data_IF_832799963887
#
_entry.id   IF_832799963887
#
_cell.length_a   1.000
_cell.length_b   1.000
_cell.length_c   1.000
_cell.angle_alpha   90.00
_cell.angle_beta   90.00
_cell.angle_gamma   90.00
#
_symmetry.space_group_name_H-M   'P 1'
#
loop_
_entity.id
_entity.type
_entity.pdbx_description
1 polymer ?
#
# COMPACT_ATOMS: atom_id res chain seq x y z
N UNK A 1 5.48 -16.37 8.49
CA UNK A 1 6.53 -15.72 7.65
C UNK A 1 6.05 -15.25 6.32
N UNK A 2 4.65 -15.75 5.84
CA UNK A 2 3.62 -15.40 5.02
C UNK A 2 2.74 -14.56 4.59
N UNK A 3 2.29 -13.32 5.76
CA UNK A 3 1.54 -12.97 5.84
C UNK A 3 1.67 -11.17 5.98
N UNK A 4 3.08 -10.77 6.17
CA UNK A 4 3.69 -9.82 5.73
C UNK A 4 4.22 -9.01 4.61
N UNK A 5 3.81 -8.09 4.14
CA UNK A 5 4.24 -7.90 2.86
C UNK A 5 5.35 -6.47 3.46
N UNK A 6 7.02 -7.23 3.63
CA UNK A 6 7.43 -6.01 3.98
C UNK A 6 8.14 -4.88 2.54
N UNK A 7 8.38 -3.81 2.80
CA UNK A 7 8.51 -3.22 2.09
C UNK A 7 10.06 -2.17 2.13
N UNK A 8 11.43 -2.36 1.95
CA UNK A 8 12.73 -1.83 2.19
C UNK A 8 13.27 -1.25 0.97
N UNK A 9 14.25 -0.19 1.39
CA UNK A 9 14.86 0.56 0.66
C UNK A 9 15.45 -0.45 -1.00
N UNK A 10 14.79 -0.02 -2.12
CA UNK A 10 15.20 -0.49 -3.46
C UNK A 10 14.01 -1.81 -3.99
N UNK A 11 12.86 -1.56 -2.92
CA UNK A 11 11.57 -2.27 -3.66
C UNK A 11 11.01 -1.23 -4.48
N UNK A 12 10.88 -1.80 -6.07
CA UNK A 12 10.05 -0.96 -6.63
C UNK A 12 8.35 -2.09 -6.54
N UNK A 13 7.04 -0.71 -6.53
CA UNK A 13 6.07 -1.29 -6.29
C UNK A 13 5.17 -0.97 -7.34
N UNK A 14 5.45 -1.70 -8.63
CA UNK A 14 4.90 -1.77 -9.64
C UNK A 14 3.66 -2.28 -10.08
N UNK A 15 2.62 -2.30 -11.24
CA UNK A 15 1.42 -2.94 -11.03
C UNK A 15 1.56 -4.17 -10.57
N UNK A 16 0.32 -3.90 -9.89
CA UNK A 16 -0.14 -5.68 -9.43
C UNK A 16 1.24 -6.07 -8.51
N UNK A 17 1.96 -5.68 -7.86
CA UNK A 17 2.94 -6.19 -6.70
C UNK A 17 2.73 -7.11 -5.76
N UNK A 18 1.09 -7.09 -5.56
CA UNK A 18 0.46 -7.61 -4.42
C UNK A 18 -0.77 -7.86 -4.38
N UNK A 19 -1.24 -7.59 -5.87
CA UNK A 19 -2.74 -8.08 -6.43
C UNK A 19 -3.03 -9.54 -6.28
N UNK A 20 -4.16 -9.69 -5.87
CA UNK A 20 -4.73 -11.22 -5.61
C UNK A 20 -4.55 -11.80 -4.66
N UNK A 21 -3.06 -11.33 -3.80
CA UNK A 21 -2.94 -12.41 -2.67
C UNK A 21 -3.52 -12.63 -1.13
N UNK A 22 -4.21 -13.99 -1.00
CA UNK A 22 -5.05 -13.88 -0.65
C UNK A 22 -4.62 -14.70 1.04
N UNK A 23 -3.16 -14.37 1.10
CA UNK A 23 -3.07 -14.86 2.83
C UNK A 23 -2.12 -13.21 3.22
N UNK A 24 -2.34 -12.02 2.61
CA UNK A 24 -1.68 -10.63 2.96
C UNK A 24 -2.70 -10.43 3.40
N UNK A 25 -2.22 -10.29 5.22
CA UNK A 25 -2.81 -9.66 6.07
C UNK A 25 -2.11 -8.04 6.54
N UNK A 26 -0.98 -7.37 6.22
CA UNK A 26 -0.70 -6.51 6.34
C UNK A 26 0.74 -5.97 5.56
N UNK A 27 0.57 -4.38 4.82
CA UNK A 27 1.60 -4.42 4.16
C UNK A 27 2.45 -2.95 5.97
N UNK A 28 3.27 -3.37 5.37
CA UNK A 28 4.51 -2.67 6.56
C UNK A 28 6.09 -2.11 5.38
N UNK A 29 5.54 -1.05 5.60
CA UNK A 29 6.57 0.10 4.75
C UNK A 29 7.66 0.57 5.81
N UNK A 30 8.98 0.08 5.67
CA UNK A 30 10.11 0.90 6.48
C UNK A 30 11.26 1.12 5.84
N UNK A 31 11.80 2.08 6.17
CA UNK A 31 13.12 2.51 5.66
C UNK A 31 13.21 3.26 4.51
N UNK A 32 14.21 3.56 4.04
CA UNK A 32 14.51 5.08 3.15
C UNK A 32 13.71 4.26 1.97
N UNK A 33 12.96 4.94 1.67
CA UNK A 33 12.07 4.32 0.28
C UNK A 33 11.75 5.26 -1.02
N UNK A 34 13.24 5.15 -1.94
CA UNK A 34 13.02 5.68 -3.29
C UNK A 34 12.12 5.69 -4.18
N UNK A 35 10.97 5.26 -3.49
CA UNK A 35 9.44 5.07 -4.63
C UNK A 35 9.01 6.05 -4.48
N UNK A 36 9.18 6.74 -5.91
CA UNK A 36 8.01 7.93 -6.40
C UNK A 36 6.74 7.76 -6.03
N UNK A 37 6.10 6.75 -6.86
CA UNK A 37 5.17 5.97 -6.98
C UNK A 37 4.58 4.61 -6.82
N UNK A 38 3.77 4.28 -5.68
CA UNK A 38 3.14 3.20 -6.05
C UNK A 38 1.94 2.74 -7.06
N UNK A 39 2.61 2.31 -7.89
CA UNK A 39 1.64 1.85 -9.14
C UNK A 39 0.05 1.32 -8.98
N UNK A 40 -0.43 1.42 -10.10
CA UNK A 40 -2.35 0.98 -10.08
C UNK A 40 -1.98 -0.58 -9.65
N UNK A 41 -3.42 -0.45 -9.14
CA UNK A 41 -3.54 -1.87 -8.37
C UNK A 41 -2.75 -2.57 -7.32
N UNK A 42 -1.51 -1.62 -7.06
CA UNK A 42 -0.64 -2.65 -6.38
C UNK A 42 -0.69 -3.55 -5.48
N UNK A 43 -1.71 -3.18 -4.73
CA UNK A 43 -2.04 -3.89 -3.18
C UNK A 43 -3.83 -4.55 -3.58
N UNK A 44 -3.83 -4.62 -4.89
CA UNK A 44 -5.59 -4.91 -5.17
C UNK A 44 -6.24 -6.62 -4.72
N UNK A 45 -7.35 -6.44 -4.49
CA UNK A 45 -8.09 -7.85 -4.32
C UNK A 45 -7.49 -8.70 -3.09
N UNK A 46 -6.90 -8.09 -2.00
CA UNK A 46 -6.37 -8.94 -0.42
C UNK A 46 -7.29 -9.13 -0.36
N UNK A 47 -8.43 -10.07 0.30
CA UNK A 47 -9.49 -9.98 1.04
C UNK A 47 -9.02 -10.01 2.27
N UNK A 48 -7.75 -10.13 2.95
CA UNK A 48 -7.15 -10.74 4.19
C UNK A 48 -6.51 -9.41 4.73
N UNK A 49 -6.13 -8.45 4.01
CA UNK A 49 -5.65 -7.14 3.97
C UNK A 49 -6.46 -6.57 5.16
N UNK A 50 -6.33 -6.33 6.10
CA UNK A 50 -6.33 -5.56 7.35
C UNK A 50 -5.88 -4.40 7.92
N UNK A 51 -4.71 -3.91 7.79
CA UNK A 51 -3.97 -2.92 8.19
C UNK A 51 -2.60 -2.51 7.13
N UNK A 52 -2.69 -1.20 6.86
CA UNK A 52 -1.29 -1.00 6.54
C UNK A 52 -0.69 0.00 7.29
N UNK A 53 0.43 -0.07 7.66
CA UNK A 53 1.15 0.85 8.15
C UNK A 53 2.58 1.41 7.84
N UNK A 54 3.03 2.43 7.56
CA UNK A 54 3.58 3.15 7.12
C UNK A 54 4.88 3.93 7.97
N UNK A 55 5.89 3.16 8.59
CA UNK A 55 6.90 3.70 9.97
C UNK A 55 7.71 4.78 9.27
N UNK A 56 7.08 5.74 9.48
CA UNK A 56 7.73 7.09 8.78
C UNK A 56 9.22 7.83 9.71
N UNK A 57 9.92 6.61 10.12
CA UNK A 57 11.36 6.76 10.75
C UNK A 57 12.23 7.27 9.62
N UNK A 58 12.25 7.12 8.86
CA UNK A 58 13.18 7.47 7.22
C UNK A 58 12.63 8.01 6.01
N UNK A 59 13.12 8.95 5.50
CA UNK A 59 12.88 10.00 4.05
C UNK A 59 11.91 9.05 3.40
N UNK A 60 11.37 8.88 3.30
CA UNK A 60 10.14 8.60 1.78
C UNK A 60 10.03 9.72 0.61
N UNK A 61 10.39 9.24 -0.21
CA UNK A 61 9.86 10.09 -1.71
C UNK A 61 8.56 9.68 -2.28
N UNK A 62 7.59 9.45 -1.56
CA UNK A 62 6.82 9.09 -2.56
C UNK A 62 5.60 10.28 -2.37
N UNK A 63 5.18 10.29 -3.94
CA UNK A 63 4.50 11.54 -3.83
C UNK A 63 2.77 10.87 -4.46
N UNK A 64 3.13 10.01 -5.06
CA UNK A 64 1.92 9.45 -5.97
C UNK A 64 1.62 7.84 -5.58
N UNK A 65 -0.03 7.82 -4.89
CA UNK A 65 -0.49 6.66 -5.07
C UNK A 65 -1.56 6.73 -6.41
N UNK A 66 -1.13 5.60 -7.13
CA UNK A 66 -1.96 5.16 -8.72
C UNK A 66 -3.12 4.67 -8.13
N UNK A 67 -4.08 4.61 -9.39
CA UNK A 67 -5.37 3.77 -9.35
C UNK A 67 -5.73 2.82 -8.91
N UNK A 68 -6.68 2.85 -7.95
CA UNK A 68 -6.95 1.05 -7.50
C UNK A 68 -6.19 0.74 -6.65
N UNK A 69 -5.22 1.79 -6.11
CA UNK A 69 -4.09 0.37 -5.55
C UNK A 69 -4.40 -0.51 -4.24
N UNK A 70 -5.63 -0.08 -3.29
CA UNK A 70 -6.29 -1.20 -2.53
C UNK A 70 -7.66 -1.20 -3.07
N UNK A 71 -8.03 -1.68 -4.13
CA UNK A 71 -9.45 -2.09 -4.89
C UNK A 71 -9.70 -3.26 -4.24
N UNK A 72 -10.96 -3.64 -3.63
CA UNK A 72 -11.39 -5.00 -3.38
C UNK A 72 -10.71 -5.42 -2.04
N UNK A 73 -10.36 -4.84 -1.16
CA UNK A 73 -9.52 -5.10 -0.09
C UNK A 73 -10.79 -5.45 0.93
N UNK A 74 -11.47 -6.03 1.32
CA UNK A 74 -13.10 -6.07 1.55
C UNK A 74 -12.33 -6.35 3.59
N UNK A 75 -11.58 -7.05 3.93
CA UNK A 75 -10.76 -6.50 5.24
C UNK A 75 -10.42 -5.72 5.51
N UNK A 76 -9.71 -4.56 4.75
CA UNK A 76 -8.93 -3.30 5.30
C UNK A 76 -9.82 -2.47 5.73
N UNK A 77 -9.64 -1.89 7.44
CA UNK A 77 -10.19 -1.40 8.33
C UNK A 77 -9.42 0.01 8.79
N UNK A 78 -8.22 0.14 8.50
CA UNK A 78 -7.38 1.16 8.55
C UNK A 78 -6.28 1.58 7.21
N UNK A 79 -6.21 2.61 7.27
CA UNK A 79 -5.15 3.33 6.03
C UNK A 79 -4.31 4.28 7.05
N UNK A 80 -3.25 4.16 7.11
CA UNK A 80 -2.58 5.40 8.08
C UNK A 80 -1.48 6.19 6.55
N UNK A 81 -1.71 7.08 6.45
CA UNK A 81 -1.21 7.70 5.08
C UNK A 81 -0.43 8.77 5.86
N UNK A 82 -0.07 8.82 7.31
CA UNK A 82 0.69 9.87 8.19
C UNK A 82 2.07 10.06 8.00
N UNK A 83 2.69 9.03 7.39
CA UNK A 83 3.86 8.75 7.25
C UNK A 83 4.82 9.41 5.95
N UNK A 84 4.09 9.87 5.01
CA UNK A 84 4.20 10.51 3.89
C UNK A 84 4.15 12.15 3.71
N UNK A 85 5.29 13.42 4.04
CA UNK A 85 5.23 14.29 3.78
C UNK A 85 4.88 14.80 2.46
N UNK A 86 5.57 14.43 1.62
CA UNK A 86 5.97 14.50 0.18
C UNK A 86 4.62 13.85 -0.81
N UNK A 87 3.28 13.05 -0.14
CA UNK A 87 2.56 12.43 -0.47
C UNK A 87 1.77 13.67 -1.52
N UNK A 88 1.79 13.65 -2.58
CA UNK A 88 0.75 14.89 -3.35
C UNK A 88 -0.71 14.35 -4.15
N UNK A 89 -0.47 13.30 -4.65
CA UNK A 89 -1.21 12.57 -5.44
C UNK A 89 -1.81 11.30 -5.07
N UNK A 90 -2.71 11.34 -5.48
CA UNK A 90 -3.93 10.00 -4.73
C UNK A 90 -4.91 9.53 -5.60
N UNK A 91 -4.60 8.39 -6.22
CA UNK A 91 -5.28 7.94 -8.06
C UNK A 91 -6.83 7.55 -7.48
N UNK A 92 -7.45 7.72 -8.70
CA UNK A 92 -8.92 7.19 -8.81
C UNK A 92 -8.94 5.55 -8.14
N UNK A 93 -10.16 5.39 -7.55
CA UNK A 93 -10.21 4.43 -6.80
C UNK A 93 -9.45 3.32 -6.05
N UNK A 94 -9.02 4.63 -5.33
CA UNK A 94 -7.99 3.97 -4.16
C UNK A 94 -8.17 3.33 -3.13
N UNK A 95 -9.89 3.41 -2.51
CA UNK A 95 -10.20 2.64 -1.71
C UNK A 95 -11.77 1.62 -2.01
N UNK A 96 -12.08 1.56 -3.54
CA UNK A 96 -13.04 1.29 -4.22
C UNK A 96 -13.53 -0.14 -3.38
N UNK A 97 -14.19 -0.63 -3.06
CA UNK A 97 -14.71 -1.89 -2.43
C UNK A 97 -13.65 -2.15 -1.61
N UNK A 98 -13.52 -1.45 -0.71
CA UNK A 98 -12.84 -1.91 0.95
C UNK A 98 -14.18 -1.55 1.81
N UNK A 99 -14.77 -2.68 2.03
CA UNK A 99 -16.20 -2.79 2.64
C UNK A 99 -16.16 -2.69 4.14
N UNK A 100 -14.83 -3.06 4.50
CA UNK A 100 -14.60 -2.75 6.08
C UNK A 100 -13.97 -1.49 6.79
N UNK A 101 -13.77 -0.50 5.51
CA UNK A 101 -13.27 0.61 6.25
C UNK A 101 -13.87 2.01 6.72
#
# INVERSE_FOLDING_TARGET
PEHFAWLVCGVSVDEGFADGMPNLREVVVEGTVHVMEIDHRAFARCPQLGSISFLSHFSTTLRTFGDGVFVACAALVRVELTGFPELSCIGDSFLERCDSL
#
